data_IF_527032794888
#
_entry.id   IF_527032794888
#
_cell.length_a   1.000
_cell.length_b   1.000
_cell.length_c   1.000
_cell.angle_alpha   90.00
_cell.angle_beta   90.00
_cell.angle_gamma   90.00
#
_symmetry.space_group_name_H-M   'P 1'
#
loop_
_entity.id
_entity.type
_entity.pdbx_description
1 polymer ?
#
# COMPACT_ATOMS: atom_id res chain seq x y z
N UNK A 1 10.06 -12.23 -6.64
CA UNK A 1 10.59 -11.28 -6.24
C UNK A 1 9.14 -10.36 -5.88
N UNK A 2 9.17 -9.60 -5.11
CA UNK A 2 8.21 -8.85 -4.33
C UNK A 2 7.74 -7.07 -4.73
N UNK A 3 7.00 -6.77 -4.93
CA UNK A 3 7.16 -5.15 -5.34
C UNK A 3 6.56 -4.58 -3.76
N UNK A 4 7.20 -3.40 -2.94
CA UNK A 4 6.37 -3.11 -2.16
C UNK A 4 6.28 -1.67 -2.44
N UNK A 5 5.44 -0.67 -2.69
CA UNK A 5 5.53 0.80 -2.76
C UNK A 5 4.56 1.62 -1.31
N UNK A 6 4.85 2.97 -1.47
CA UNK A 6 4.68 3.53 -0.44
C UNK A 6 5.57 2.76 1.11
N UNK A 7 7.05 2.50 0.52
CA UNK A 7 8.04 1.46 1.39
C UNK A 7 8.90 2.39 2.53
N UNK A 8 8.60 3.90 2.34
CA UNK A 8 9.46 4.71 2.85
C UNK A 8 8.97 4.85 4.30
N UNK A 9 7.78 4.77 4.81
CA UNK A 9 7.14 4.77 6.24
C UNK A 9 5.85 3.61 6.52
N UNK A 10 6.09 3.70 7.55
CA UNK A 10 4.39 2.83 8.40
C UNK A 10 4.60 1.47 7.61
N UNK A 11 3.46 0.52 7.62
CA UNK A 11 3.46 -0.35 7.14
C UNK A 11 4.36 -1.09 6.12
N UNK A 12 4.43 -0.20 5.08
CA UNK A 12 5.26 -0.49 4.05
C UNK A 12 6.79 -0.53 4.05
N UNK A 13 7.29 0.60 5.78
CA UNK A 13 8.46 0.07 5.76
C UNK A 13 8.44 -1.36 6.52
N UNK A 14 7.60 -1.50 7.39
CA UNK A 14 7.44 -3.04 8.14
C UNK A 14 7.19 -3.67 7.36
N UNK A 15 6.69 -3.99 6.04
CA UNK A 15 6.73 -5.05 5.85
C UNK A 15 7.99 -5.55 4.95
N UNK A 16 8.79 -4.31 4.41
CA UNK A 16 10.15 -4.54 4.00
C UNK A 16 10.97 -5.12 4.91
N UNK A 17 10.85 -4.87 6.27
CA UNK A 17 11.67 -5.66 7.05
C UNK A 17 11.14 -6.96 7.04
N UNK A 18 10.12 -7.28 7.32
CA UNK A 18 9.81 -8.47 7.61
C UNK A 18 10.04 -9.30 6.71
N UNK A 19 9.88 -8.76 5.28
CA UNK A 19 10.35 -9.92 4.04
C UNK A 19 11.18 -9.66 3.73
N UNK A 20 12.59 -8.89 4.23
CA UNK A 20 13.92 -8.92 4.09
C UNK A 20 14.60 -9.69 4.78
N UNK A 21 14.01 -9.88 5.86
CA UNK A 21 14.74 -11.00 7.22
C UNK A 21 14.50 -12.45 6.62
N UNK A 22 13.08 -12.65 5.80
CA UNK A 22 13.30 -13.72 4.93
C UNK A 22 13.62 -14.20 3.67
N UNK A 23 14.93 -13.45 3.52
CA UNK A 23 15.66 -13.11 2.33
C UNK A 23 15.14 -13.18 0.88
N UNK A 24 13.97 -12.47 1.11
CA UNK A 24 12.84 -12.51 0.04
C UNK A 24 13.80 -11.24 -1.07
N UNK A 25 13.52 -11.67 -2.29
CA UNK A 25 13.87 -10.68 -3.62
C UNK A 25 13.07 -9.32 -3.76
N UNK A 26 13.29 -8.03 -3.38
CA UNK A 26 12.52 -6.95 -3.37
C UNK A 26 13.02 -5.99 -4.23
N UNK A 27 11.51 -4.81 -4.84
CA UNK A 27 11.26 -3.83 -5.13
C UNK A 27 10.79 -3.01 -4.29
N UNK A 28 11.58 -2.17 -3.66
CA UNK A 28 10.54 -1.02 -2.84
C UNK A 28 10.83 0.23 -3.30
N UNK A 29 9.42 1.01 -3.70
CA UNK A 29 9.31 2.57 -3.77
C UNK A 29 8.20 3.20 -2.60
N UNK A 30 9.26 4.78 -3.28
CA UNK A 30 8.05 5.37 -2.48
C UNK A 30 8.95 6.67 -2.57
N UNK A 31 8.20 8.15 -3.01
CA UNK A 31 8.78 9.15 -3.38
C UNK A 31 10.06 9.46 -2.78
N UNK A 32 10.21 9.32 -1.55
CA UNK A 32 11.51 10.19 -0.90
C UNK A 32 12.54 9.47 -0.53
N UNK A 33 14.24 9.29 -1.56
CA UNK A 33 14.97 8.54 -1.58
C UNK A 33 15.66 8.42 0.00
N UNK A 34 15.87 10.04 0.81
CA UNK A 34 16.03 9.98 2.11
C UNK A 34 15.22 8.77 3.17
N UNK A 35 14.30 8.90 3.01
CA UNK A 35 13.40 7.94 3.88
C UNK A 35 13.83 6.75 3.23
N UNK A 36 13.61 6.39 1.99
CA UNK A 36 13.74 4.82 1.59
C UNK A 36 15.25 4.75 2.22
N UNK A 37 16.37 5.20 1.71
CA UNK A 37 17.49 5.04 2.54
C UNK A 37 17.66 4.63 3.89
N UNK A 38 16.64 5.37 4.78
CA UNK A 38 16.67 5.81 6.13
C UNK A 38 16.02 4.08 6.63
N UNK A 39 15.09 3.46 5.63
CA UNK A 39 14.32 2.29 5.57
C UNK A 39 15.13 0.58 5.51
N UNK A 40 16.59 1.21 4.23
CA UNK A 40 17.70 0.02 4.40
C UNK A 40 18.29 0.25 5.29
N UNK A 41 18.76 1.38 5.87
CA UNK A 41 19.81 1.45 7.03
C UNK A 41 19.92 0.77 8.35
N UNK A 42 18.18 0.27 8.48
CA UNK A 42 17.73 -0.73 9.31
C UNK A 42 18.34 -2.07 9.21
N UNK A 43 18.55 -2.27 8.22
CA UNK A 43 18.79 -3.31 7.50
C UNK A 43 20.11 -3.94 7.86
N UNK A 44 20.42 -5.26 7.79
CA UNK A 44 21.51 -6.29 7.63
C UNK A 44 22.48 -6.02 6.13
N UNK A 45 23.52 -5.55 5.65
CA UNK A 45 23.95 -5.95 4.86
C UNK A 45 23.01 -6.95 3.90
N UNK A 46 23.53 -8.55 4.71
CA UNK A 46 22.63 -9.60 4.24
C UNK A 46 21.25 -9.34 3.32
N UNK A 47 20.37 -8.76 4.07
CA UNK A 47 19.27 -8.29 4.07
C UNK A 47 18.77 -7.52 3.27
N UNK A 48 19.88 -6.47 2.74
CA UNK A 48 20.04 -5.03 1.76
C UNK A 48 20.68 -5.89 0.10
N UNK A 49 21.74 -7.02 0.52
CA UNK A 49 21.66 -7.73 -0.91
C UNK A 49 20.50 -7.83 -1.81
N UNK A 50 19.17 -8.33 -1.12
CA UNK A 50 18.34 -8.74 -2.03
C UNK A 50 17.35 -7.46 -2.44
N UNK A 51 17.88 -6.40 -1.83
CA UNK A 51 16.32 -5.58 -2.38
C UNK A 51 17.01 -4.36 -3.11
N UNK A 52 16.06 -4.06 -3.94
CA UNK A 52 16.19 -2.62 -5.05
C UNK A 52 15.24 -1.94 -4.50
N UNK A 53 16.08 -0.62 -4.68
CA UNK A 53 15.54 0.71 -4.14
C UNK A 53 15.07 1.94 -5.25
N UNK A 54 13.84 2.45 -5.59
CA UNK A 54 13.35 3.01 -6.53
C UNK A 54 12.38 4.20 -6.32
N UNK A 55 12.88 5.39 -6.14
CA UNK A 55 12.39 6.48 -5.52
C UNK A 55 11.01 6.65 -7.15
N UNK A 56 9.85 6.87 -6.36
CA UNK A 56 9.07 7.09 -7.96
C UNK A 56 7.77 8.28 -7.14
N UNK A 57 7.03 8.75 -8.08
CA UNK A 57 5.90 9.71 -7.54
C UNK A 57 4.42 8.88 -8.59
N UNK A 58 3.64 8.27 -7.53
CA UNK A 58 2.70 7.41 -8.25
C UNK A 58 2.04 8.15 -8.97
N UNK A 59 1.50 9.35 -8.57
CA UNK A 59 0.83 10.02 -8.93
C UNK A 59 1.13 10.08 -10.65
N UNK A 60 2.47 10.45 -10.93
CA UNK A 60 2.85 10.33 -12.14
C UNK A 60 3.23 8.83 -13.27
N UNK A 61 2.26 8.86 -14.56
CA UNK A 61 2.61 7.57 -15.30
C UNK A 61 3.25 7.06 -15.96
N UNK A 62 4.36 8.08 -15.98
CA UNK A 62 5.44 7.63 -16.51
C UNK A 62 6.48 6.92 -15.11
N UNK A 63 6.64 7.64 -14.37
CA UNK A 63 7.44 7.14 -13.32
C UNK A 63 6.55 6.06 -12.83
N UNK A 64 5.40 5.41 -12.50
CA UNK A 64 5.03 4.16 -12.29
C UNK A 64 5.25 3.46 -13.39
N UNK A 65 5.25 3.83 -14.52
CA UNK A 65 5.91 2.62 -15.41
C UNK A 65 7.69 2.26 -15.73
N UNK A 66 8.12 3.71 -15.41
CA UNK A 66 9.32 3.02 -15.11
C UNK A 66 9.68 2.50 -14.43
N UNK A 67 9.17 2.54 -12.92
CA UNK A 67 8.98 1.70 -11.50
C UNK A 67 9.14 0.22 -12.00
N UNK A 68 7.94 -0.41 -12.94
CA UNK A 68 7.70 -1.64 -13.53
C UNK A 68 8.40 -2.04 -14.43
N UNK A 69 8.99 -1.16 -15.24
CA UNK A 69 9.94 -1.74 -16.11
C UNK A 69 11.11 -1.87 -15.72
N UNK A 70 11.94 -1.69 -14.67
CA UNK A 70 12.87 -2.76 -14.65
C UNK A 70 12.75 -3.98 -14.00
N UNK A 71 11.63 -4.58 -13.89
CA UNK A 71 11.47 -5.93 -13.35
C UNK A 71 11.67 -6.86 -14.71
N UNK A 72 12.84 -7.69 -14.55
CA UNK A 72 12.87 -8.71 -15.66
C UNK A 72 12.19 -10.24 -15.49
N UNK A 73 11.11 -10.18 -14.82
CA UNK A 73 10.06 -10.76 -14.78
C UNK A 73 8.76 -10.67 -13.97
N UNK A 74 7.59 -10.91 -14.53
CA UNK A 74 6.40 -10.76 -13.87
C UNK A 74 6.63 -11.17 -11.89
N UNK A 75 6.86 -9.96 -10.81
CA UNK A 75 6.65 -10.35 -9.44
C UNK A 75 5.29 -11.03 -9.41
N UNK A 76 5.79 -12.12 -8.14
CA UNK A 76 4.80 -12.95 -7.43
C UNK A 76 4.00 -12.20 -6.20
N UNK A 77 4.32 -10.83 -5.89
CA UNK A 77 3.44 -10.11 -4.85
C UNK A 77 3.56 -8.78 -5.57
N UNK A 78 2.40 -7.89 -5.57
CA UNK A 78 2.62 -6.65 -5.65
C UNK A 78 1.93 -6.22 -4.22
N UNK A 79 2.27 -5.57 -3.08
CA UNK A 79 1.61 -4.32 -1.92
C UNK A 79 1.94 -3.09 -2.05
N UNK A 80 0.53 -2.97 -2.35
CA UNK A 80 0.49 -1.23 -2.50
C UNK A 80 0.09 -0.63 -1.57
N UNK A 81 0.96 0.10 -0.69
CA UNK A 81 0.89 0.64 0.32
C UNK A 81 0.77 2.45 0.54
N UNK A 82 1.38 2.72 -0.85
CA UNK A 82 1.31 3.75 -0.47
C UNK A 82 -0.35 4.79 -0.53
N UNK A 83 0.01 5.97 0.49
CA UNK A 83 -1.53 6.91 0.48
C UNK A 83 -0.87 7.85 1.66
N UNK A 84 -1.94 8.63 1.93
CA UNK A 84 -1.88 9.75 3.36
C UNK A 84 -3.26 9.78 4.07
N UNK A 85 -3.42 10.62 5.02
CA UNK A 85 -4.65 10.83 5.57
C UNK A 85 -4.80 12.54 5.67
N UNK A 86 -5.95 12.59 5.53
CA UNK A 86 -6.24 13.95 6.02
C UNK A 86 -7.57 14.45 6.25
N UNK A 87 -7.87 15.07 7.76
CA UNK A 87 -9.07 14.58 8.41
C UNK A 87 -9.47 16.28 9.22
N UNK A 88 -10.40 16.07 9.59
CA UNK A 88 -11.11 17.02 9.98
C UNK A 88 -12.55 17.71 9.66
N UNK A 89 -13.26 18.67 10.20
CA UNK A 89 -14.54 19.47 9.46
C UNK A 89 -14.74 19.68 8.41
N UNK A 90 -15.22 19.32 7.39
CA UNK A 90 -15.13 19.02 5.71
C UNK A 90 -15.11 20.50 5.21
N UNK A 91 -15.89 21.55 6.71
CA UNK A 91 -16.02 22.76 5.80
C UNK A 91 -14.97 23.48 6.23
N UNK A 92 -14.02 22.95 7.28
CA UNK A 92 -12.46 23.46 7.58
C UNK A 92 -11.23 22.87 6.62
N UNK A 93 -11.63 21.87 5.93
CA UNK A 93 -10.57 21.35 5.13
C UNK A 93 -9.97 22.28 3.99
N UNK A 94 -9.01 22.05 3.96
CA UNK A 94 -7.95 23.16 2.55
C UNK A 94 -8.44 22.15 1.73
N UNK A 95 -9.04 22.75 0.33
CA UNK A 95 -9.12 22.34 -1.07
C UNK A 95 -7.92 21.98 -1.48
N UNK A 96 -6.59 22.55 -1.44
CA UNK A 96 -5.63 22.15 -1.71
C UNK A 96 -5.09 20.76 -1.05
N UNK A 97 -5.45 20.82 0.48
CA UNK A 97 -4.79 19.30 1.03
C UNK A 97 -6.20 18.13 0.24
N UNK A 98 -7.29 18.67 0.05
CA UNK A 98 -8.32 17.68 -0.30
C UNK A 98 -7.69 17.16 -1.80
N UNK A 99 -7.37 17.88 -2.85
CA UNK A 99 -6.67 17.20 -3.97
C UNK A 99 -5.55 16.55 -4.01
N UNK A 100 -4.38 16.83 -2.77
CA UNK A 100 -3.64 15.63 -2.66
C UNK A 100 -4.01 15.19 -2.20
N UNK A 101 -4.75 14.49 -0.88
CA UNK A 101 -5.51 13.47 -0.36
C UNK A 101 -6.40 12.43 -1.47
N UNK A 102 -6.72 13.26 -2.86
CA UNK A 102 -7.13 12.22 -3.94
C UNK A 102 -5.88 12.18 -4.90
N UNK A 103 -5.04 12.48 -4.87
CA UNK A 103 -3.87 12.62 -5.95
C UNK A 103 -3.18 11.12 -5.15
N UNK A 104 -2.58 11.40 -3.96
CA UNK A 104 -2.08 9.88 -3.00
C UNK A 104 -2.46 9.31 -2.67
N UNK A 105 -3.78 8.80 -2.43
CA UNK A 105 -4.59 7.88 -2.60
C UNK A 105 -5.56 7.16 -3.99
N UNK A 106 -6.21 7.97 -4.45
CA UNK A 106 -6.68 7.20 -5.82
C UNK A 106 -6.42 7.41 -6.75
N UNK A 107 -5.69 8.21 -7.26
CA UNK A 107 -4.88 9.07 -8.75
C UNK A 107 -3.63 7.92 -8.71
N UNK A 108 -2.96 7.86 -7.87
CA UNK A 108 -1.75 6.30 -7.56
C UNK A 108 -2.36 5.16 -7.32
N UNK A 109 -3.17 5.17 -6.86
CA UNK A 109 -3.72 3.92 -7.00
C UNK A 109 -4.43 3.33 -8.34
N UNK A 110 -4.82 4.08 -9.00
CA UNK A 110 -5.45 3.95 -10.35
C UNK A 110 -4.13 3.99 -11.05
N UNK A 111 -3.42 4.40 -11.07
CA UNK A 111 -2.20 4.09 -12.27
C UNK A 111 -1.35 3.26 -11.59
N UNK A 112 -1.48 2.62 -10.63
CA UNK A 112 -0.31 1.76 -10.45
C UNK A 112 -1.10 0.34 -10.76
N UNK A 113 -2.50 0.22 -10.37
CA UNK A 113 -3.41 -0.96 -10.98
C UNK A 113 -3.26 -0.99 -12.39
N UNK A 114 -3.34 -0.06 -13.00
CA UNK A 114 -3.78 0.63 -14.91
C UNK A 114 -2.36 -0.14 -15.19
N UNK A 115 -1.26 -0.12 -14.64
CA UNK A 115 0.37 -0.35 -15.22
C UNK A 115 0.15 -2.12 -14.54
N UNK A 116 -0.34 -2.37 -13.83
CA UNK A 116 0.16 -3.95 -13.68
C UNK A 116 -1.15 -4.84 -13.63
N UNK A 117 -2.19 -4.48 -14.81
CA UNK A 117 -3.04 -4.85 -15.46
C UNK A 117 -2.41 -4.73 -16.70
N UNK A 118 -2.24 -4.08 -17.22
CA UNK A 118 -1.74 -3.78 -18.51
C UNK A 118 -0.50 -4.64 -18.50
N UNK A 119 0.53 -4.95 -18.17
CA UNK A 119 1.96 -5.58 -18.09
C UNK A 119 1.47 -7.53 -17.69
N UNK A 120 0.77 -7.53 -16.55
CA UNK A 120 0.79 -8.74 -15.90
C UNK A 120 -0.44 -9.52 -15.71
N UNK A 121 -1.52 -9.02 -16.28
CA UNK A 121 -2.99 -9.74 -16.13
C UNK A 121 -2.93 -11.26 -16.71
N UNK A 122 -2.18 -11.40 -17.44
CA UNK A 122 -2.28 -13.16 -17.57
C UNK A 122 -0.97 -13.88 -17.03
N UNK A 123 -0.50 -12.84 -16.13
CA UNK A 123 0.55 -13.74 -14.99
C UNK A 123 -0.01 -14.09 -13.92
N UNK A 124 0.57 -15.26 -13.37
CA UNK A 124 0.19 -15.41 -11.47
C UNK A 124 0.93 -14.54 -10.78
N UNK A 125 0.17 -13.07 -10.38
CA UNK A 125 0.41 -11.80 -9.49
C UNK A 125 -0.59 -11.38 -8.61
N UNK A 126 -0.21 -11.77 -7.04
CA UNK A 126 -1.12 -11.35 -6.37
C UNK A 126 -0.86 -9.73 -6.11
N UNK A 127 -1.86 -8.80 -6.17
CA UNK A 127 -1.73 -7.77 -6.18
C UNK A 127 -2.86 -7.16 -4.83
N UNK A 128 -1.88 -6.60 -3.75
CA UNK A 128 -1.95 -6.30 -2.57
C UNK A 128 -2.49 -5.14 -2.86
N UNK A 129 -3.72 -4.66 -2.23
CA UNK A 129 -4.42 -2.77 -2.37
C UNK A 129 -4.73 -2.38 -0.58
N UNK A 130 -3.85 -1.93 -0.07
CA UNK A 130 -3.99 -1.31 1.37
C UNK A 130 -4.90 -0.24 1.68
N UNK A 131 -5.95 -0.68 1.90
CA UNK A 131 -6.71 0.81 1.94
C UNK A 131 -7.22 1.10 3.59
N UNK A 132 -8.02 0.71 4.14
CA UNK A 132 -8.57 1.67 5.45
C UNK A 132 -9.95 0.42 6.04
N UNK A 133 -10.02 0.55 7.11
CA UNK A 133 -11.63 -0.05 7.97
C UNK A 133 -12.49 1.46 7.20
N UNK A 134 -11.96 2.86 7.10
CA UNK A 134 -12.31 3.99 6.21
C UNK A 134 -13.11 3.81 5.02
N UNK A 135 -12.62 2.36 4.33
CA UNK A 135 -13.43 1.73 3.34
C UNK A 135 -15.01 0.95 3.29
N UNK A 136 -14.79 0.71 4.60
CA UNK A 136 -15.68 -0.28 5.26
C UNK A 136 -17.31 0.41 6.00
N UNK A 137 -16.74 1.64 6.69
CA UNK A 137 -17.55 2.71 7.32
C UNK A 137 -17.42 4.02 7.34
N UNK A 138 -18.28 4.41 7.05
CA UNK A 138 -18.33 6.17 7.58
C UNK A 138 -17.70 6.48 9.03
N UNK A 139 -16.86 7.69 9.19
CA UNK A 139 -16.37 8.51 10.26
C UNK A 139 -16.16 9.68 10.54
N UNK A 140 -16.73 10.01 11.45
CA UNK A 140 -16.54 11.42 11.91
C UNK A 140 -15.58 12.44 11.75
N UNK A 141 -15.27 13.44 10.99
CA UNK A 141 -14.22 14.21 10.90
C UNK A 141 -13.03 13.43 9.56
N UNK A 142 -13.72 12.27 8.85
CA UNK A 142 -12.91 11.68 8.27
C UNK A 142 -13.62 11.45 6.54
N UNK A 143 -14.35 12.32 6.74
CA UNK A 143 -15.33 12.05 5.18
C UNK A 143 -14.67 12.20 4.10
N UNK A 144 -13.60 13.22 3.62
CA UNK A 144 -13.03 13.30 2.23
C UNK A 144 -11.96 12.02 2.29
N UNK A 145 -11.24 11.15 3.25
CA UNK A 145 -10.35 10.66 3.29
C UNK A 145 -11.49 8.95 3.30
N UNK A 146 -12.59 9.01 4.06
CA UNK A 146 -13.74 7.70 3.52
C UNK A 146 -13.93 7.90 2.27
N UNK A 147 -14.42 9.35 1.35
CA UNK A 147 -14.70 9.36 0.29
C UNK A 147 -13.57 8.35 -0.82
N UNK A 148 -12.18 8.94 -0.60
CA UNK A 148 -11.22 8.45 -1.23
C UNK A 148 -10.76 7.14 -1.38
N UNK A 149 -11.09 6.26 0.37
CA UNK A 149 -10.64 5.06 0.86
C UNK A 149 -11.86 4.35 -0.06
N UNK A 150 -13.30 4.76 -0.32
CA UNK A 150 -14.40 3.43 -0.74
C UNK A 150 -14.42 3.99 -2.10
N UNK A 151 -13.62 4.82 -3.28
CA UNK A 151 -13.12 4.92 -4.30
C UNK A 151 -12.07 3.93 -4.52
N UNK A 152 -11.16 4.15 -3.73
CA UNK A 152 -10.34 2.46 -4.36
C UNK A 152 -10.82 1.56 -3.75
N UNK A 153 -11.80 0.98 -3.05
CA UNK A 153 -12.59 0.02 -2.94
C UNK A 153 -13.30 -0.40 -4.85
N UNK A 154 -14.49 0.49 -5.12
CA UNK A 154 -15.00 0.67 -5.94
C UNK A 154 -14.18 -0.03 -7.30
N UNK A 155 -12.93 0.38 -7.33
CA UNK A 155 -12.17 0.47 -7.98
C UNK A 155 -11.41 -1.19 -8.04
N UNK A 156 -11.40 -1.44 -6.80
CA UNK A 156 -10.68 -3.02 -6.91
C UNK A 156 -12.03 -4.04 -6.93
N UNK A 157 -12.89 -3.68 -6.68
CA UNK A 157 -14.14 -4.45 -7.21
C UNK A 157 -14.62 -4.63 -8.33
N UNK A 158 -14.39 -3.27 -9.31
CA UNK A 158 -15.07 -3.18 -10.45
C UNK A 158 -13.27 -4.42 -11.29
N UNK A 159 -12.31 -3.89 -10.99
CA UNK A 159 -10.94 -4.74 -11.61
C UNK A 159 -11.34 -5.88 -11.68
N UNK A 160 -12.30 -6.84 -10.38
CA UNK A 160 -11.69 -8.50 -9.87
C UNK A 160 -12.96 -8.55 -10.74
N UNK A 161 -13.71 -8.12 -11.47
CA UNK A 161 -14.77 -7.93 -12.47
C UNK A 161 -14.27 -8.38 -13.78
N UNK A 162 -13.74 -7.24 -14.46
CA UNK A 162 -12.28 -7.22 -15.91
C UNK A 162 -11.15 -8.57 -15.76
N UNK A 163 -11.17 -8.62 -14.11
CA UNK A 163 -9.84 -9.63 -14.23
C UNK A 163 -10.58 -11.42 -14.15
N UNK A 164 -12.07 -11.04 -14.41
CA UNK A 164 -12.55 -12.57 -14.13
C UNK A 164 -11.88 -14.02 -15.05
N UNK A 165 -11.39 -14.47 -14.98
CA UNK A 165 -10.67 -15.36 -15.62
C UNK A 165 -9.23 -15.41 -15.50
N UNK A 166 -8.53 -14.43 -15.18
CA UNK A 166 -7.38 -14.34 -15.23
C UNK A 166 -6.29 -14.61 -14.07
N UNK A 167 -5.12 -15.14 -14.15
CA UNK A 167 -4.43 -16.00 -13.40
C UNK A 167 -4.15 -14.47 -12.28
N UNK A 168 -4.21 -13.29 -12.70
CA UNK A 168 -3.64 -12.18 -11.57
C UNK A 168 -4.93 -12.06 -10.37
N UNK A 169 -4.41 -11.78 -9.21
CA UNK A 169 -5.92 -11.70 -7.78
C UNK A 169 -5.30 -10.18 -7.24
N UNK A 170 -6.15 -9.67 -7.48
CA UNK A 170 -6.71 -8.50 -6.36
C UNK A 170 -6.96 -8.75 -4.88
N UNK A 171 -6.10 -8.60 -4.20
CA UNK A 171 -5.77 -8.57 -2.78
C UNK A 171 -6.72 -7.67 -1.58
N UNK A 172 -7.60 -7.37 -1.51
CA UNK A 172 -7.99 -6.05 -0.55
C UNK A 172 -7.77 -5.60 0.93
N UNK A 173 -7.17 -4.51 1.55
CA UNK A 173 -6.74 -4.94 2.94
C UNK A 173 -6.68 -3.90 3.82
N UNK A 174 -7.54 -4.31 4.72
CA UNK A 174 -8.24 -2.84 5.46
C UNK A 174 -8.14 -2.61 6.66
N UNK A 175 -6.48 -2.09 7.05
CA UNK A 175 -6.47 -2.40 8.66
C UNK A 175 -6.99 -0.78 9.48
N UNK A 176 -7.16 -1.70 10.35
CA UNK A 176 -7.55 -0.23 11.51
C UNK A 176 -6.69 0.62 11.83
N UNK A 177 -6.57 1.50 12.84
CA UNK A 177 -5.45 2.11 13.31
C UNK A 177 -4.35 1.71 13.45
N UNK A 178 -3.44 1.90 12.83
CA UNK A 178 -1.85 1.81 13.53
C UNK A 178 -0.94 3.13 13.83
N UNK A 179 -0.21 2.80 14.84
CA UNK A 179 1.01 3.63 15.78
C UNK A 179 1.42 4.12 14.35
N UNK A 180 1.64 4.73 14.09
CA UNK A 180 2.87 5.63 12.56
C UNK A 180 2.58 7.20 12.24
N UNK A 181 3.90 7.70 11.91
CA UNK A 181 3.94 8.89 11.19
C UNK A 181 2.28 9.61 10.58
N UNK A 182 1.51 8.65 10.00
CA UNK A 182 0.72 8.66 9.22
C UNK A 182 -0.59 9.99 9.82
N UNK A 183 -0.45 9.58 11.39
CA UNK A 183 -1.08 10.55 12.36
C UNK A 183 -0.58 11.65 12.07
N UNK A 184 0.57 12.22 12.29
CA UNK A 184 1.53 13.45 12.34
C UNK A 184 1.39 14.63 11.44
N UNK A 185 0.73 13.71 10.11
CA UNK A 185 0.63 14.33 8.66
C UNK A 185 -0.64 14.38 8.08
N UNK A 186 -2.02 14.14 9.01
CA UNK A 186 -3.22 13.95 8.95
C UNK A 186 -3.90 15.24 9.37
N UNK A 187 -3.26 15.70 10.14
CA UNK A 187 -3.95 17.32 10.49
C UNK A 187 -4.85 16.56 12.25
N UNK A 188 -4.69 15.32 12.41
CA UNK A 188 -5.28 14.66 13.44
C UNK A 188 -4.27 14.79 14.90
N UNK A 189 -4.51 15.28 16.02
CA UNK A 189 -3.94 15.01 17.23
C UNK A 189 -4.75 13.80 17.82
N UNK A 190 -4.09 12.80 17.85
CA UNK A 190 -4.65 11.94 18.36
C UNK A 190 -3.77 10.83 19.19
N UNK A 191 -3.99 10.43 20.61
CA UNK A 191 -3.49 8.97 21.07
C UNK A 191 -3.67 7.44 20.45
N UNK A 192 -2.27 7.43 19.83
CA UNK A 192 -1.86 6.25 19.11
C UNK A 192 -1.36 4.70 20.02
N UNK A 193 -1.57 5.45 21.39
CA UNK A 193 -0.69 4.24 22.01
C UNK A 193 -1.53 3.31 22.22
N UNK A 194 -2.86 2.48 21.85
CA UNK A 194 -3.75 1.54 21.79
C UNK A 194 -3.64 1.39 20.55
N UNK A 195 -3.32 1.87 19.48
CA UNK A 195 -3.00 1.62 18.49
C UNK A 195 -1.84 0.27 18.05
N UNK A 196 -2.63 -1.07 16.64
CA UNK A 196 -1.33 -1.74 16.47
C UNK A 196 -0.16 -0.55 16.49
N UNK A 197 1.19 -1.43 16.24
CA UNK A 197 2.20 -1.03 15.80
C UNK A 197 2.58 -1.14 14.30
N UNK A 198 3.00 -0.83 13.60
CA UNK A 198 3.27 -1.50 12.17
C UNK A 198 3.75 -2.66 11.58
N UNK A 199 4.52 -3.02 12.56
CA UNK A 199 5.51 -4.03 12.50
C UNK A 199 3.77 -5.49 12.96
N UNK A 200 3.49 -4.88 14.28
CA UNK A 200 2.25 -6.23 13.88
C UNK A 200 1.01 -6.50 13.12
N UNK A 201 1.08 -5.48 12.64
CA UNK A 201 0.02 -5.43 11.52
C UNK A 201 0.94 -5.59 10.05
N UNK A 202 1.72 -6.01 9.90
CA UNK A 202 3.17 -6.36 9.12
C UNK A 202 3.16 -8.11 8.94
N UNK A 203 3.15 -8.47 10.45
CA UNK A 203 3.26 -9.89 10.70
C UNK A 203 1.90 -10.53 10.02
N UNK A 204 1.03 -9.58 10.74
CA UNK A 204 -0.49 -10.29 10.30
C UNK A 204 -0.90 -10.19 9.02
N UNK A 205 -0.47 -9.22 8.28
CA UNK A 205 -0.43 -9.40 7.10
C UNK A 205 0.24 -10.10 6.15
N UNK A 206 1.54 -10.44 6.15
CA UNK A 206 2.10 -11.21 5.45
C UNK A 206 1.84 -12.94 6.32
N UNK A 207 1.22 -12.93 7.18
CA UNK A 207 0.70 -14.43 7.47
C UNK A 207 -0.37 -14.48 6.85
N UNK A 208 -1.05 -13.76 6.63
CA UNK A 208 -2.05 -13.71 5.45
C UNK A 208 -1.93 -14.02 4.34
N UNK A 209 -0.97 -13.58 3.99
CA UNK A 209 -0.90 -13.88 2.70
C UNK A 209 -0.24 -15.05 2.07
N UNK A 210 0.30 -16.10 3.38
CA UNK A 210 0.85 -17.24 2.91
C UNK A 210 0.15 -18.05 2.66
N UNK A 211 -1.20 -18.12 3.29
CA UNK A 211 -2.55 -18.82 2.55
C UNK A 211 -3.08 -18.65 1.16
N UNK A 212 -2.44 -17.56 0.49
CA UNK A 212 -2.85 -17.08 -1.40
C UNK A 212 -1.83 -18.40 -2.11
N UNK A 213 -1.17 -18.92 -1.43
CA UNK A 213 -0.17 -20.38 -2.29
C UNK A 213 -1.24 -21.25 -2.39
N UNK A 214 -2.30 -21.09 -1.61
CA UNK A 214 -3.50 -22.81 -1.83
C UNK A 214 -4.66 -21.94 -2.07
N UNK A 215 -4.89 -20.46 -1.86
CA UNK A 215 -6.52 -20.14 -2.33
C UNK A 215 -6.46 -18.82 -2.89
N UNK A 216 -7.59 -18.37 -2.98
CA UNK A 216 -7.82 -16.82 -2.87
C UNK A 216 -8.37 -16.04 -1.84
N UNK A 217 -7.48 -15.41 -1.26
CA UNK A 217 -7.84 -14.28 -0.06
C UNK A 217 -8.25 -13.41 -0.62
N UNK A 218 -9.65 -12.84 -0.90
CA UNK A 218 -10.14 -11.40 -1.74
C UNK A 218 -9.90 -10.54 -1.11
N UNK A 219 -10.39 -10.63 0.61
CA UNK A 219 -10.75 -8.99 1.72
C UNK A 219 -9.87 -9.53 2.80
N UNK A 220 -9.37 -8.76 3.68
CA UNK A 220 -8.80 -8.92 4.85
C UNK A 220 -9.27 -7.78 5.57
N UNK A 221 -9.50 -8.00 6.83
CA UNK A 221 -9.56 -6.61 7.68
C UNK A 221 -8.84 -7.13 9.23
N UNK A 222 -7.39 -6.25 9.51
CA UNK A 222 -6.64 -6.15 10.42
C UNK A 222 -6.95 -5.21 11.72
N UNK A 223 -7.48 -5.89 12.34
CA UNK A 223 -7.97 -4.89 13.31
C UNK A 223 -7.13 -5.04 14.73
N UNK A 224 -6.88 -4.47 15.66
CA UNK A 224 -6.23 -4.30 17.18
C UNK A 224 -7.06 -5.76 17.76
N UNK A 225 -6.60 -6.35 18.91
CA UNK A 225 -7.75 -7.56 19.74
C UNK A 225 -8.49 -6.18 20.53
#
# INVERSE_FOLDING_TARGET
>A
MIVITGASSGLGAALTQQYAADACQLLISGRSEQKLAAVMAKLSTAEQANISVQAADLCVAEEVSQLFSQLSAPPTTVIHCAGSGYFGPLEQQNPQAIEQLISNNLTSSILVLRELVSRYRDHKVNVVVVMSTAAQAGKANESTYCAVKWAVKGLVESLRLELKGSPMKLIAVYPGGMATDFWSTSGKDIDTSSFMTADEAAIMLKNALVATQHGYVSDLTINRG
#
